data_IF_380265321540
#
_entry.id   IF_380265321540
#
_cell.length_a   1.000
_cell.length_b   1.000
_cell.length_c   1.000
_cell.angle_alpha   90.00
_cell.angle_beta   90.00
_cell.angle_gamma   90.00
#
_symmetry.space_group_name_H-M   'P 1'
#
loop_
_entity.id
_entity.type
_entity.pdbx_description
1 polymer ?
#
# COMPACT_ATOMS: atom_id res chain seq x y z
N UNK A 1 -14.28 -13.11 -14.81
CA UNK A 1 -12.80 -13.53 -14.09
C UNK A 1 -13.34 -12.72 -12.94
N UNK A 2 -13.68 -14.02 -11.89
CA UNK A 2 -13.72 -13.61 -10.69
C UNK A 2 -13.13 -13.22 -9.73
N UNK A 3 -12.68 -12.39 -8.68
CA UNK A 3 -11.62 -12.25 -7.93
C UNK A 3 -11.95 -12.02 -6.18
N UNK A 4 -11.51 -12.91 -5.50
CA UNK A 4 -11.69 -12.41 -3.90
C UNK A 4 -10.74 -11.78 -3.16
N UNK A 5 -11.14 -10.70 -2.47
CA UNK A 5 -10.06 -9.91 -1.52
C UNK A 5 -10.07 -10.73 -0.33
N UNK A 6 -8.93 -11.14 0.48
CA UNK A 6 -9.01 -11.82 1.83
C UNK A 6 -7.36 -11.40 2.68
N UNK A 7 -7.72 -11.20 3.83
CA UNK A 7 -6.19 -11.13 4.51
C UNK A 7 -5.35 -11.96 4.29
N UNK A 8 -3.94 -11.40 4.87
CA UNK A 8 -2.94 -12.00 4.29
C UNK A 8 -2.93 -13.18 5.38
N UNK A 9 -1.75 -13.99 5.48
CA UNK A 9 -1.50 -14.97 6.96
C UNK A 9 0.10 -14.81 6.49
N UNK A 10 1.01 -15.43 7.34
CA UNK A 10 2.38 -15.16 7.17
C UNK A 10 2.52 -16.23 6.58
N UNK A 11 2.19 -17.12 5.47
CA UNK A 11 2.26 -18.57 4.25
C UNK A 11 2.35 -17.26 2.97
N UNK A 12 1.51 -16.54 3.43
CA UNK A 12 1.80 -15.52 2.07
C UNK A 12 3.06 -14.64 1.89
N UNK A 13 3.84 -14.63 3.05
CA UNK A 13 4.83 -13.56 3.11
C UNK A 13 5.75 -13.38 1.81
N UNK A 14 6.34 -15.16 1.07
CA UNK A 14 6.95 -14.38 0.05
C UNK A 14 6.29 -14.06 -1.25
N UNK A 15 4.85 -14.51 -1.26
CA UNK A 15 4.18 -13.97 -2.20
C UNK A 15 3.70 -12.15 -2.24
N UNK A 16 3.44 -11.29 -1.11
CA UNK A 16 3.43 -10.35 -0.95
C UNK A 16 4.95 -9.36 -1.27
N UNK A 17 5.96 -10.05 -0.40
CA UNK A 17 7.66 -9.85 -1.05
C UNK A 17 7.56 -9.70 -2.65
N UNK A 18 7.35 -10.99 -2.99
CA UNK A 18 7.13 -10.81 -4.85
C UNK A 18 6.67 -9.81 -5.42
N UNK A 19 5.80 -9.10 -5.01
CA UNK A 19 4.41 -8.36 -5.48
C UNK A 19 5.34 -6.96 -4.95
N UNK A 20 5.59 -6.70 -3.86
CA UNK A 20 6.11 -5.68 -3.40
C UNK A 20 7.86 -5.10 -4.16
N UNK A 21 8.56 -6.22 -4.61
CA UNK A 21 9.65 -6.24 -5.31
C UNK A 21 8.85 -6.01 -6.87
N UNK A 22 8.21 -6.58 -7.16
CA UNK A 22 7.62 -5.77 -8.53
C UNK A 22 7.07 -4.33 -8.32
N UNK A 23 6.52 -4.21 -7.30
CA UNK A 23 6.58 -2.55 -7.54
C UNK A 23 7.25 -1.93 -7.54
N UNK A 24 8.46 -1.86 -6.59
CA UNK A 24 9.79 -1.37 -6.30
C UNK A 24 10.46 -1.60 -7.36
N UNK A 25 11.11 -2.02 -8.33
CA UNK A 25 11.81 -2.57 -9.74
C UNK A 25 10.82 -1.25 -10.83
N UNK A 26 9.33 -1.37 -10.78
CA UNK A 26 8.61 -0.47 -11.61
C UNK A 26 8.49 0.74 -11.62
N UNK A 27 8.69 1.12 -10.13
CA UNK A 27 8.45 2.61 -9.60
C UNK A 27 10.08 3.28 -9.39
N UNK A 28 11.12 2.54 -9.11
CA UNK A 28 12.34 2.84 -9.70
C UNK A 28 12.41 3.10 -11.13
N UNK A 29 12.24 2.14 -12.04
CA UNK A 29 12.81 2.20 -13.53
C UNK A 29 11.97 3.16 -14.07
N UNK A 30 10.38 3.97 -13.36
CA UNK A 30 9.68 4.67 -13.74
C UNK A 30 9.47 6.06 -13.55
N UNK A 31 9.31 6.26 -12.05
CA UNK A 31 9.39 7.66 -11.57
C UNK A 31 10.53 7.88 -10.43
N UNK A 32 11.01 6.71 -9.52
CA UNK A 32 11.88 6.93 -8.49
C UNK A 32 13.27 6.70 -8.38
N UNK A 33 14.69 6.54 -9.43
CA UNK A 33 15.51 6.04 -8.99
C UNK A 33 16.10 5.37 -7.87
N UNK A 34 15.58 6.58 -6.51
CA UNK A 34 15.95 6.33 -5.25
C UNK A 34 15.29 4.89 -4.37
N UNK A 35 14.18 4.06 -5.13
CA UNK A 35 13.81 3.20 -4.38
C UNK A 35 14.69 1.98 -4.23
N UNK A 36 15.33 1.60 -3.14
CA UNK A 36 16.59 0.51 -3.50
C UNK A 36 15.15 -1.22 -3.40
N UNK A 37 15.77 -1.48 -4.41
CA UNK A 37 14.96 -3.21 -4.33
C UNK A 37 15.42 -3.92 -3.97
N UNK A 38 16.59 -4.15 -3.58
CA UNK A 38 16.87 -4.97 -2.18
C UNK A 38 16.10 -5.29 -0.86
N UNK A 39 15.71 -4.06 -0.71
CA UNK A 39 15.22 -4.21 0.87
C UNK A 39 13.73 -5.22 1.35
N UNK A 40 13.09 -5.58 0.02
CA UNK A 40 12.16 -6.25 0.38
C UNK A 40 12.48 -7.67 0.60
N UNK A 41 13.50 -8.16 0.64
CA UNK A 41 14.23 -9.17 0.80
C UNK A 41 15.38 -9.05 1.83
N UNK A 42 15.25 -7.89 3.01
CA UNK A 42 16.42 -7.74 3.15
C UNK A 42 15.99 -8.18 4.68
N UNK A 43 16.60 -8.37 5.92
CA UNK A 43 16.08 -8.26 7.53
C UNK A 43 14.96 -7.56 7.99
N UNK A 44 15.12 -6.10 7.41
CA UNK A 44 14.07 -5.03 7.95
C UNK A 44 12.69 -5.31 6.89
N UNK A 45 13.25 -5.60 5.64
CA UNK A 45 12.05 -5.60 5.00
C UNK A 45 11.01 -6.64 5.34
N UNK A 46 11.58 -7.71 5.16
CA UNK A 46 10.63 -9.22 6.02
C UNK A 46 10.23 -9.38 7.71
N UNK A 47 10.87 -8.43 8.25
CA UNK A 47 10.44 -7.67 9.36
C UNK A 47 8.94 -7.13 9.21
N UNK A 48 9.44 -6.06 8.29
CA UNK A 48 8.68 -4.88 7.97
C UNK A 48 6.94 -5.93 7.60
N UNK A 49 7.34 -7.05 6.18
CA UNK A 49 6.12 -7.59 6.19
C UNK A 49 5.43 -8.50 6.72
N UNK A 50 6.10 -9.11 7.71
CA UNK A 50 5.75 -10.04 9.09
C UNK A 50 4.64 -9.37 10.16
N UNK A 51 5.57 -8.16 10.96
CA UNK A 51 4.59 -7.05 11.49
C UNK A 51 3.38 -6.92 11.04
N UNK A 52 3.42 -6.52 9.46
CA UNK A 52 2.11 -5.66 8.81
C UNK A 52 1.45 -7.24 8.87
N UNK A 53 1.67 -8.32 8.67
CA UNK A 53 0.38 -9.51 8.96
C UNK A 53 -0.17 -9.84 10.37
N UNK A 54 0.93 -10.01 11.10
CA UNK A 54 0.64 -10.03 12.65
C UNK A 54 0.25 -9.25 13.88
N UNK A 55 0.40 -7.97 13.64
CA UNK A 55 -0.26 -6.65 14.35
C UNK A 55 -1.57 -6.38 14.05
N UNK A 56 -2.06 -5.70 15.39
CA UNK A 56 -3.62 -5.50 15.25
C UNK A 56 -3.72 -4.69 14.71
N UNK A 57 -2.42 -3.10 14.72
CA UNK A 57 -2.87 -1.83 14.24
C UNK A 57 -2.00 -1.97 12.61
N UNK A 58 -2.11 -3.44 11.86
CA UNK A 58 -1.60 -3.13 10.86
C UNK A 58 -2.43 -4.25 10.08
N UNK A 59 -2.23 -4.31 8.40
CA UNK A 59 -3.20 -4.95 7.59
C UNK A 59 -2.40 -5.22 6.23
N UNK A 60 -2.91 -6.47 5.96
CA UNK A 60 -2.52 -6.68 4.46
C UNK A 60 -3.56 -7.70 4.17
N UNK A 61 -4.26 -7.33 3.11
CA UNK A 61 -4.96 -7.47 1.72
C UNK A 61 -4.73 -7.72 0.80
N UNK A 62 -4.88 -9.00 0.53
CA UNK A 62 -4.43 -9.86 -1.25
C UNK A 62 -5.76 -10.12 -2.08
N UNK A 63 -5.23 -9.67 -3.01
CA UNK A 63 -6.55 -9.97 -4.64
C UNK A 63 -6.14 -11.12 -5.03
N UNK A 64 -7.50 -12.42 -5.18
CA UNK A 64 -6.85 -13.52 -5.88
C UNK A 64 -7.88 -13.86 -6.78
N UNK A 65 -7.24 -14.72 -7.92
CA UNK A 65 -8.22 -15.08 -8.75
C UNK A 65 -7.52 -16.35 -8.80
N UNK A 66 -8.46 -17.42 -9.38
CA UNK A 66 -7.93 -18.81 -9.41
C UNK A 66 -6.83 -19.86 -8.77
N UNK A 67 -7.07 -19.12 -7.32
CA UNK A 67 -5.77 -19.70 -6.37
C UNK A 67 -4.39 -18.84 -6.28
N UNK A 68 -4.06 -17.73 -7.44
CA UNK A 68 -3.20 -17.54 -7.73
C UNK A 68 -3.53 -15.63 -7.24
N UNK A 69 -2.70 -15.52 -5.87
CA UNK A 69 -2.32 -13.79 -5.84
C UNK A 69 -2.26 -13.36 -6.89
N UNK A 70 -3.00 -12.16 -7.19
CA UNK A 70 -2.76 -10.95 -8.36
C UNK A 70 -2.30 -9.83 -7.87
N UNK A 71 -2.40 -9.42 -6.58
CA UNK A 71 -2.31 -7.90 -6.16
C UNK A 71 -2.65 -7.82 -4.55
N UNK A 72 -1.80 -7.00 -4.19
CA UNK A 72 -2.27 -6.86 -2.59
C UNK A 72 -1.84 -5.25 -2.56
N UNK A 73 -2.36 -5.15 -1.12
CA UNK A 73 -2.21 -3.87 -0.17
C UNK A 73 -2.04 -4.12 1.17
N UNK A 74 -1.02 -3.08 1.65
CA UNK A 74 -0.57 -3.16 3.10
C UNK A 74 -0.77 -1.68 3.41
N UNK A 75 -1.10 -1.68 4.72
CA UNK A 75 -1.19 -0.29 5.89
C UNK A 75 -1.30 -0.55 6.94
N UNK A 76 -1.22 0.45 7.98
CA UNK A 76 -1.49 0.37 9.31
C UNK A 76 -1.70 1.66 9.54
N UNK A 77 -2.31 1.45 11.29
CA UNK A 77 -2.45 2.80 11.57
C UNK A 77 -1.31 3.41 12.51
N UNK A 78 -1.18 4.98 11.83
CA UNK A 78 -0.55 5.72 11.45
C UNK A 78 0.07 6.46 13.04
N UNK A 79 0.07 6.37 14.35
CA UNK A 79 0.24 6.67 15.47
C UNK A 79 1.39 7.55 15.47
N UNK A 80 0.89 8.88 16.17
CA UNK A 80 1.76 9.85 16.15
C UNK A 80 2.54 10.69 14.89
N UNK A 81 1.36 10.93 13.52
CA UNK A 81 2.14 11.80 12.87
C UNK A 81 2.16 13.20 13.39
N UNK A 82 2.61 14.16 13.18
CA UNK A 82 2.81 15.54 13.68
C UNK A 82 1.84 16.07 14.94
N UNK A 83 3.05 15.90 16.19
CA UNK A 83 2.14 16.27 17.21
C UNK A 83 1.97 17.76 17.31
N UNK A 84 2.55 18.63 16.69
CA UNK A 84 2.33 19.96 15.50
C UNK A 84 1.15 20.69 15.40
N UNK A 85 0.22 19.49 14.84
CA UNK A 85 -0.96 19.34 14.37
C UNK A 85 -2.14 18.28 14.69
N UNK A 86 -3.65 19.32 14.70
CA UNK A 86 -4.34 18.66 15.92
C UNK A 86 -5.41 17.77 14.29
N UNK A 87 -4.74 16.40 14.73
CA UNK A 87 -5.18 15.80 13.61
C UNK A 87 -6.17 14.24 14.09
N UNK A 88 -7.13 13.82 13.53
CA UNK A 88 -7.88 12.55 14.01
C UNK A 88 -6.67 11.07 13.92
N UNK A 89 -6.85 9.94 14.82
CA UNK A 89 -5.80 9.20 14.31
C UNK A 89 -6.36 8.61 12.94
N UNK A 90 -4.95 8.52 12.00
CA UNK A 90 -4.98 8.30 11.07
C UNK A 90 -4.37 6.84 10.15
N UNK A 91 -5.20 5.92 9.11
CA UNK A 91 -4.52 5.05 8.72
C UNK A 91 -3.97 5.24 7.35
N UNK A 92 -2.51 4.37 7.13
CA UNK A 92 -1.87 4.75 5.84
C UNK A 92 -1.98 3.66 5.08
N UNK A 93 -2.39 3.88 3.70
CA UNK A 93 -2.36 2.84 2.98
C UNK A 93 -0.61 3.17 2.44
N UNK A 94 0.21 2.22 2.62
CA UNK A 94 1.75 2.04 2.34
C UNK A 94 2.31 1.62 1.10
N UNK A 95 1.66 0.30 0.97
CA UNK A 95 1.84 -0.47 -0.41
C UNK A 95 0.68 -0.64 -1.31
N UNK A 96 0.93 -0.42 -2.36
CA UNK A 96 -0.76 -1.46 -3.41
C UNK A 96 0.39 -1.18 -4.70
N UNK A 97 0.01 -3.01 -5.38
CA UNK A 97 0.06 -2.95 -6.26
C UNK A 97 -1.02 -4.44 -7.35
N UNK A 98 -0.62 -4.22 -8.49
CA UNK A 98 -1.64 -5.65 -8.98
C UNK A 98 -0.83 -5.48 -10.52
N UNK A 99 -0.58 -7.27 -10.44
CA UNK A 99 -0.08 -7.56 -12.08
C UNK A 99 -0.68 -6.83 -12.88
N UNK A 100 0.01 -6.05 -13.95
CA UNK A 100 -0.26 -5.70 -15.28
C UNK A 100 -1.43 -6.50 -15.71
N UNK A 101 -1.58 -7.52 -16.00
CA UNK A 101 -2.85 -8.16 -16.81
C UNK A 101 -4.16 -8.10 -16.30
N UNK A 102 -3.71 -7.87 -15.02
CA UNK A 102 -5.04 -7.64 -14.01
C UNK A 102 -5.85 -6.15 -13.26
N UNK A 103 -5.32 -5.18 -14.44
CA UNK A 103 -5.39 -3.96 -13.75
C UNK A 103 -6.80 -3.84 -14.48
N UNK A 104 -7.69 -2.81 -14.39
CA UNK A 104 -8.78 -2.24 -14.85
C UNK A 104 -9.83 -2.75 -14.83
N UNK A 105 -10.06 -3.94 -13.72
CA UNK A 105 -10.93 -4.51 -13.16
C UNK A 105 -11.26 -4.71 -11.98
N UNK A 106 -11.10 -3.73 -11.36
CA UNK A 106 -12.25 -3.12 -10.01
C UNK A 106 -11.07 -3.62 -9.04
N UNK A 107 -10.18 -4.54 -9.18
CA UNK A 107 -9.41 -5.50 -7.90
C UNK A 107 -8.49 -3.80 -6.87
N UNK A 108 -8.30 -2.78 -7.55
CA UNK A 108 -7.36 -1.46 -6.66
C UNK A 108 -8.54 -0.91 -6.18
N UNK A 109 -9.69 -0.85 -6.52
CA UNK A 109 -10.80 -0.38 -5.45
C UNK A 109 -11.13 -1.29 -4.63
N UNK A 110 -11.43 -2.46 -4.97
CA UNK A 110 -11.63 -3.46 -3.75
C UNK A 110 -10.57 -3.83 -2.86
N UNK A 111 -9.30 -3.42 -3.10
CA UNK A 111 -8.58 -3.81 -2.25
C UNK A 111 -8.74 -2.50 -0.68
N UNK A 112 -8.40 -1.16 -1.75
CA UNK A 112 -8.65 0.24 -0.65
C UNK A 112 -10.32 -0.09 -0.09
N UNK A 113 -11.19 -0.21 -0.71
CA UNK A 113 -12.38 -0.71 0.22
C UNK A 113 -12.21 -1.95 1.17
N UNK A 114 -11.37 -2.55 1.30
CA UNK A 114 -11.23 -3.38 2.44
C UNK A 114 -10.47 -2.63 3.68
N UNK A 115 -9.22 -1.72 2.73
CA UNK A 115 -8.52 -0.83 3.77
C UNK A 115 -9.43 0.01 4.44
N UNK A 116 -9.89 0.84 3.60
CA UNK A 116 -11.01 1.74 4.09
C UNK A 116 -11.84 1.34 5.25
N UNK A 117 -12.55 -0.15 5.29
CA UNK A 117 -13.46 -0.70 5.96
C UNK A 117 -12.89 -1.12 7.28
N UNK A 118 -11.40 -1.59 6.65
CA UNK A 118 -10.57 -1.76 8.54
C UNK A 118 -9.86 -0.79 9.23
N UNK A 119 -10.02 0.44 8.31
CA UNK A 119 -9.03 1.70 9.00
C UNK A 119 -10.71 2.29 9.86
N UNK A 120 -11.64 2.32 9.40
CA UNK A 120 -12.69 2.34 10.50
C UNK A 120 -13.04 1.63 11.37
N UNK A 121 -13.02 0.54 11.07
CA UNK A 121 -13.05 -0.45 12.67
C UNK A 121 -11.98 -0.39 14.14
N UNK A 122 -11.00 0.31 13.31
CA UNK A 122 -9.69 0.18 14.24
C UNK A 122 -9.77 2.17 14.84
N UNK A 123 -11.34 2.85 14.31
CA UNK A 123 -11.68 4.43 14.63
C UNK A 123 -10.67 5.74 13.76
N UNK A 124 -9.82 5.33 12.66
CA UNK A 124 -9.16 5.85 12.38
C UNK A 124 -10.38 6.96 11.20
N UNK A 125 -10.05 8.41 12.03
CA UNK A 125 -10.70 9.22 11.46
C UNK A 125 -10.22 10.06 9.56
N UNK A 126 -8.92 9.65 9.23
CA UNK A 126 -8.36 9.93 8.51
C UNK A 126 -7.30 8.62 7.35
N UNK A 127 -7.75 8.88 6.40
CA UNK A 127 -7.38 7.92 5.07
C UNK A 127 -5.78 8.56 4.82
N UNK A 128 -4.53 8.22 4.80
CA UNK A 128 -3.53 8.62 4.46
C UNK A 128 -2.76 7.97 3.11
N UNK A 129 -1.58 8.56 1.80
CA UNK A 129 -1.29 7.75 0.86
C UNK A 129 -0.14 8.58 0.85
N UNK A 130 1.23 8.56 1.00
CA UNK A 130 2.18 8.96 0.19
C UNK A 130 2.52 8.32 -0.91
N UNK A 131 2.44 9.08 -2.33
CA UNK A 131 2.52 8.69 -3.37
C UNK A 131 4.09 9.63 -4.31
N UNK A 132 5.43 9.10 -5.12
CA UNK A 132 5.84 9.65 -5.84
C UNK A 132 5.06 10.53 -7.00
N UNK A 133 5.59 11.99 -6.80
CA UNK A 133 5.09 12.84 -7.53
C UNK A 133 4.48 12.45 -9.22
N UNK A 134 5.28 11.88 -9.69
CA UNK A 134 5.11 11.30 -11.11
C UNK A 134 4.30 10.37 -11.07
N UNK A 135 4.02 9.60 -10.47
CA UNK A 135 3.28 8.21 -10.37
C UNK A 135 1.53 9.15 -10.64
N UNK A 136 1.43 9.70 -12.12
CA UNK A 136 0.26 10.17 -11.93
C UNK A 136 -1.32 9.50 -12.25
N UNK A 137 -0.55 8.19 -12.34
CA UNK A 137 -1.71 7.37 -11.96
C UNK A 137 -2.36 6.77 -11.20
N UNK A 138 -1.38 6.54 -9.87
CA UNK A 138 -1.69 6.47 -8.75
C UNK A 138 -2.29 6.79 -8.19
N UNK A 139 -1.94 8.72 -8.45
CA UNK A 139 -2.11 10.01 -7.78
C UNK A 139 -3.79 9.89 -8.20
N UNK A 140 -3.72 9.90 -9.42
CA UNK A 140 -5.72 10.01 -10.38
C UNK A 140 -6.77 8.97 -9.64
N UNK A 141 -5.90 7.71 -9.37
CA UNK A 141 -6.66 6.92 -8.57
C UNK A 141 -6.96 7.24 -7.33
N UNK A 142 -6.09 7.56 -6.24
CA UNK A 142 -6.40 7.99 -5.04
C UNK A 142 -7.26 9.03 -5.11
N UNK A 143 -7.11 10.15 -6.14
CA UNK A 143 -8.73 11.39 -6.19
C UNK A 143 -9.44 11.23 -6.52
N UNK A 144 -9.63 9.86 -7.05
CA UNK A 144 -11.13 9.37 -7.37
C UNK A 144 -11.94 9.00 -6.57
N UNK A 145 -11.35 8.21 -5.52
CA UNK A 145 -11.35 7.56 -4.10
C UNK A 145 -11.35 8.96 -3.36
N UNK A 146 -11.31 9.61 -3.21
CA UNK A 146 -12.03 11.10 -2.21
C UNK A 146 -10.51 11.01 -1.80
N UNK A 147 -9.20 11.23 -1.79
CA UNK A 147 -8.28 11.59 -1.55
C UNK A 147 -7.76 13.22 -2.20
N UNK A 148 -7.53 13.82 -1.58
CA UNK A 148 -7.00 15.51 -1.57
C UNK A 148 -5.45 15.61 -1.55
N UNK A 149 -4.76 16.02 -2.30
CA UNK A 149 -3.61 16.96 -1.98
C UNK A 149 -3.45 17.95 -0.71
N UNK A 150 -2.21 17.63 0.29
CA UNK A 150 -2.11 18.10 1.30
C UNK A 150 -0.87 18.99 1.67
N UNK A 151 0.04 18.16 0.98
CA UNK A 151 1.60 18.22 1.06
C UNK A 151 2.54 18.14 0.16
N UNK A 152 3.44 18.77 -0.03
CA UNK A 152 4.22 18.89 -1.38
C UNK A 152 5.63 18.40 -0.89
N UNK A 153 6.37 17.20 -0.67
CA UNK A 153 7.89 17.57 -0.66
C UNK A 153 8.83 17.84 -1.73
N UNK A 154 9.74 19.34 -1.87
CA UNK A 154 10.73 19.20 -2.80
C UNK A 154 11.95 18.71 -2.53
N UNK A 155 12.90 18.81 -3.68
CA UNK A 155 14.01 18.05 -3.11
C UNK A 155 15.43 19.01 -4.80
N UNK A 156 16.60 19.11 -3.73
CA UNK A 156 17.35 19.35 -5.05
C UNK A 156 18.59 18.38 -4.44
N UNK A 157 19.46 18.35 -5.49
CA UNK A 157 20.58 17.75 -5.20
C UNK A 157 21.71 18.85 -5.04
N UNK A 158 22.73 18.83 -4.19
CA UNK A 158 23.88 19.92 -3.97
C UNK A 158 24.98 19.09 -4.37
#
# INVERSE_FOLDING_TARGET
MDFVIREATLQDLKAIQDLNLALFKKEHEEFNETLDCSWTFSEEGEEYFKKHIAEDDCCVFLAQIDQKIVGYLAGGILDETEKFRKLPISAELENMFIIHECRNMGIGLKLYQSFAEWSKAKNAGMLRVVATAQNTPGIDFYRKNGFTDTVLVLERNI
#
